data_IF_854620098729
#
_entry.id   IF_854620098729
#
_cell.length_a   1.000
_cell.length_b   1.000
_cell.length_c   1.000
_cell.angle_alpha   90.00
_cell.angle_beta   90.00
_cell.angle_gamma   90.00
#
_symmetry.space_group_name_H-M   'P 1'
#
loop_
_entity.id
_entity.type
_entity.pdbx_description
1 polymer ?
#
# COMPACT_ATOMS: atom_id res chain seq x y z
N UNK A 1 -20.97 22.73 8.21
CA UNK A 1 -20.08 22.22 9.48
C UNK A 1 -19.48 20.56 9.66
N UNK A 2 -20.24 19.89 8.73
CA UNK A 2 -20.43 17.94 8.39
C UNK A 2 -19.19 18.04 7.71
N UNK A 3 -18.20 18.87 6.71
CA UNK A 3 -16.93 17.81 5.50
C UNK A 3 -15.59 17.90 6.52
N UNK A 4 -16.17 18.39 7.45
CA UNK A 4 -14.61 18.25 8.95
C UNK A 4 -14.95 16.85 9.71
N UNK A 5 -15.92 16.34 10.07
CA UNK A 5 -15.92 15.51 10.75
C UNK A 5 -15.89 14.29 9.78
N UNK A 6 -15.83 13.75 8.44
CA UNK A 6 -16.10 12.95 7.74
C UNK A 6 -14.81 12.57 7.42
N UNK A 7 -14.13 13.89 7.10
CA UNK A 7 -12.40 13.67 7.02
C UNK A 7 -11.69 13.46 8.43
N UNK A 8 -11.37 13.49 9.76
CA UNK A 8 -11.65 12.95 10.77
C UNK A 8 -11.98 11.64 11.04
N UNK A 9 -12.96 11.36 10.81
CA UNK A 9 -13.58 9.75 11.41
C UNK A 9 -13.10 9.19 9.71
N UNK A 10 -12.81 9.66 8.48
CA UNK A 10 -11.99 8.60 7.65
C UNK A 10 -10.62 8.74 7.99
N UNK A 11 -9.81 9.58 8.88
CA UNK A 11 -8.27 9.23 9.13
C UNK A 11 -8.03 8.75 10.32
N UNK A 12 -9.36 8.41 11.17
CA UNK A 12 -9.18 7.16 12.45
C UNK A 12 -9.32 5.88 12.00
N UNK A 13 -10.17 6.07 10.58
CA UNK A 13 -10.86 4.77 10.33
C UNK A 13 -9.75 3.91 9.08
N UNK A 14 -9.12 5.02 8.84
CA UNK A 14 -7.60 4.44 8.06
C UNK A 14 -6.50 4.21 8.91
N UNK A 15 -6.14 5.04 10.16
CA UNK A 15 -5.28 4.67 11.04
C UNK A 15 -5.86 2.96 11.99
N UNK A 16 -6.83 2.63 12.12
CA UNK A 16 -7.48 1.33 12.45
C UNK A 16 -6.54 0.75 11.74
N UNK A 17 -7.40 0.53 10.52
CA UNK A 17 -7.05 -0.12 9.29
C UNK A 17 -5.65 -1.02 9.63
N UNK A 18 -4.95 0.06 9.07
CA UNK A 18 -3.20 0.06 9.47
C UNK A 18 -3.04 -1.00 10.68
N UNK A 19 -3.56 -0.42 12.02
CA UNK A 19 -2.77 -1.02 13.01
C UNK A 19 -3.44 -3.00 13.04
N UNK A 20 -4.09 -2.67 12.64
CA UNK A 20 -5.15 -4.41 12.41
C UNK A 20 -4.38 -4.82 11.33
N UNK A 21 -4.21 -4.49 10.24
CA UNK A 21 -3.31 -4.75 9.44
C UNK A 21 -1.56 -5.20 9.96
N UNK A 22 -0.85 -4.33 10.39
CA UNK A 22 0.19 -4.78 11.59
C UNK A 22 -0.09 -5.87 12.20
N UNK A 23 -0.93 -5.90 12.98
CA UNK A 23 -1.04 -7.32 13.73
C UNK A 23 -2.06 -8.45 13.12
N UNK A 24 -2.64 -8.54 12.24
CA UNK A 24 -2.77 -9.03 11.43
C UNK A 24 -1.82 -10.11 10.69
N UNK A 25 -0.49 -9.01 9.97
CA UNK A 25 0.86 -9.70 9.75
C UNK A 25 1.28 -10.96 10.21
N UNK A 26 1.33 -10.58 11.41
CA UNK A 26 2.59 -11.79 12.85
C UNK A 26 1.12 -12.97 12.87
N UNK A 27 -0.28 -12.76 12.94
CA UNK A 27 -1.08 -14.00 13.14
C UNK A 27 -0.89 -15.28 12.18
N UNK A 28 -1.37 -14.55 10.01
CA UNK A 28 -1.11 -15.02 9.44
C UNK A 28 0.09 -16.06 9.24
N UNK A 29 1.38 -15.25 9.57
CA UNK A 29 2.69 -16.11 9.59
C UNK A 29 2.99 -17.06 10.78
N UNK A 30 2.62 -16.84 11.47
CA UNK A 30 2.49 -17.85 12.80
C UNK A 30 0.99 -18.68 12.64
N UNK A 31 0.20 -18.42 11.87
CA UNK A 31 -1.08 -19.55 11.51
C UNK A 31 -0.68 -20.37 11.47
N UNK A 32 0.24 -20.69 10.35
CA UNK A 32 0.27 -22.37 10.03
C UNK A 32 1.53 -22.90 10.92
N UNK A 33 2.27 -22.39 11.59
CA UNK A 33 2.87 -22.93 12.49
C UNK A 33 1.92 -23.58 13.47
N UNK A 34 1.15 -22.83 13.82
CA UNK A 34 -0.39 -23.35 14.66
C UNK A 34 -1.37 -24.20 14.37
N UNK A 35 -1.70 -24.21 13.20
CA UNK A 35 -2.80 -25.25 12.42
C UNK A 35 -1.93 -25.82 11.72
N UNK A 36 -1.02 -26.93 12.17
CA UNK A 36 -0.41 -27.37 11.31
C UNK A 36 -0.50 -29.43 10.57
N UNK A 37 -1.90 -29.08 10.37
CA UNK A 37 -2.91 -30.24 9.69
C UNK A 37 -3.45 -30.19 8.68
N UNK A 38 -2.67 -29.68 7.41
CA UNK A 38 -3.13 -29.85 6.05
C UNK A 38 -2.29 -28.54 4.91
N UNK A 39 -1.72 -27.92 5.60
CA UNK A 39 -1.03 -26.89 4.43
C UNK A 39 0.45 -27.27 4.20
N UNK A 40 0.83 -26.97 3.21
CA UNK A 40 2.46 -26.88 2.78
C UNK A 40 2.97 -26.14 3.64
N UNK A 41 4.30 -26.53 4.38
CA UNK A 41 5.14 -26.04 5.36
C UNK A 41 5.41 -24.98 4.91
N UNK A 42 5.64 -23.97 5.64
CA UNK A 42 6.19 -22.73 5.62
C UNK A 42 7.27 -22.42 4.06
N UNK A 43 7.29 -22.59 3.24
CA UNK A 43 7.74 -22.44 2.02
C UNK A 43 9.03 -21.26 2.65
N UNK A 44 10.23 -21.59 2.77
CA UNK A 44 11.80 -20.76 3.12
C UNK A 44 11.66 -20.14 1.55
N UNK A 45 11.81 -19.04 1.42
CA UNK A 45 12.25 -18.17 0.19
C UNK A 45 13.73 -18.86 -0.29
N UNK A 46 14.60 -19.05 0.62
CA UNK A 46 15.82 -19.41 0.45
C UNK A 46 16.08 -20.63 0.35
N UNK A 47 15.76 -21.94 0.64
CA UNK A 47 15.75 -23.30 1.31
C UNK A 47 14.99 -24.16 0.45
N UNK A 48 13.35 -23.93 0.47
CA UNK A 48 12.88 -24.60 -0.21
C UNK A 48 12.39 -24.36 -1.59
N UNK A 49 12.66 -23.48 -2.51
CA UNK A 49 12.20 -22.80 -3.88
C UNK A 49 13.74 -23.75 -4.55
N UNK A 50 13.46 -23.99 -5.87
CA UNK A 50 14.27 -24.66 -6.87
C UNK A 50 15.61 -22.95 -7.05
N UNK A 51 16.72 -22.61 -7.12
CA UNK A 51 17.96 -22.15 -7.53
C UNK A 51 17.36 -21.22 -8.75
N UNK A 52 16.75 -21.71 -9.86
CA UNK A 52 16.92 -21.04 -11.32
C UNK A 52 15.10 -19.88 -11.07
N UNK A 53 14.52 -20.76 -9.90
CA UNK A 53 13.15 -19.65 -9.94
C UNK A 53 13.27 -18.23 -8.95
N UNK A 54 14.35 -18.57 -8.39
CA UNK A 54 14.41 -17.39 -6.92
C UNK A 54 14.80 -16.49 -7.32
N UNK A 55 15.73 -15.91 -8.70
CA UNK A 55 15.93 -15.09 -8.95
C UNK A 55 14.25 -14.34 -9.77
N UNK A 56 13.69 -14.99 -10.63
CA UNK A 56 12.56 -14.43 -11.48
C UNK A 56 11.56 -14.05 -10.32
N UNK A 57 11.56 -14.87 -9.16
CA UNK A 57 10.62 -14.97 -8.14
C UNK A 57 11.04 -13.07 -7.35
N UNK A 58 12.28 -13.12 -6.79
CA UNK A 58 12.98 -11.46 -6.36
C UNK A 58 12.63 -10.27 -7.53
N UNK A 59 12.46 -10.40 -8.11
CA UNK A 59 11.83 -9.68 -9.46
C UNK A 59 10.75 -8.95 -9.44
N UNK A 60 10.15 -10.39 -9.22
CA UNK A 60 8.92 -9.88 -9.51
C UNK A 60 8.46 -9.24 -8.40
N UNK A 61 8.69 -9.80 -6.89
CA UNK A 61 8.78 -9.30 -5.77
C UNK A 61 8.52 -7.65 -5.72
N UNK A 62 9.89 -7.51 -6.45
CA UNK A 62 10.63 -5.54 -6.39
C UNK A 62 9.41 -5.11 -7.22
N UNK A 63 9.60 -5.82 -8.44
CA UNK A 63 8.10 -5.17 -9.42
C UNK A 63 7.24 -4.80 -9.39
N UNK A 64 6.76 -5.64 -8.45
CA UNK A 64 5.36 -5.28 -7.72
C UNK A 64 5.32 -4.69 -6.52
N UNK A 65 6.08 -4.25 -6.16
CA UNK A 65 6.15 -3.66 -4.82
C UNK A 65 6.72 -1.83 -5.43
N UNK A 66 7.54 -1.84 -6.20
CA UNK A 66 7.75 -0.48 -7.14
C UNK A 66 6.74 -0.10 -7.87
N UNK A 67 5.99 -0.83 -8.13
CA UNK A 67 4.26 -0.41 -8.94
C UNK A 67 3.83 0.04 -7.91
N UNK A 68 3.19 -1.06 -6.69
CA UNK A 68 1.90 -0.40 -5.55
C UNK A 68 2.59 0.69 -5.03
N UNK A 69 3.95 0.97 -4.74
CA UNK A 69 4.27 2.29 -4.48
C UNK A 69 4.12 3.24 -4.87
N UNK A 70 4.42 3.28 -6.65
CA UNK A 70 4.32 4.34 -7.02
C UNK A 70 2.81 4.32 -7.45
N UNK A 71 2.26 3.59 -7.81
CA UNK A 71 0.64 4.12 -7.54
C UNK A 71 -0.20 4.65 -6.25
N UNK A 72 0.51 4.30 -5.12
CA UNK A 72 0.02 4.68 -3.79
C UNK A 72 0.65 6.24 -4.02
N UNK A 73 1.81 6.70 -4.52
CA UNK A 73 1.97 7.92 -4.35
C UNK A 73 1.29 8.94 -5.41
N UNK A 74 1.02 8.48 -6.60
CA UNK A 74 -0.03 8.83 -7.84
C UNK A 74 -1.13 9.27 -7.20
N UNK A 75 -1.83 8.10 -6.47
CA UNK A 75 -3.24 8.60 -5.81
C UNK A 75 -3.21 9.43 -4.53
N UNK A 76 -1.83 9.69 -3.93
CA UNK A 76 -1.78 10.39 -2.90
C UNK A 76 -1.02 11.85 -3.41
N UNK A 77 -0.80 11.96 -4.58
CA UNK A 77 -0.66 13.25 -5.55
C UNK A 77 -1.88 13.84 -5.20
N UNK A 78 -2.80 13.09 -6.48
CA UNK A 78 -4.59 13.25 -6.93
C UNK A 78 -4.81 13.88 -5.29
N UNK A 79 -4.69 12.99 -4.57
CA UNK A 79 -5.38 13.93 -2.90
C UNK A 79 -5.16 14.77 -2.52
N UNK A 80 -3.81 15.31 -2.94
CA UNK A 80 -3.06 16.62 -2.30
C UNK A 80 -3.75 17.47 -3.20
N UNK A 81 -4.10 17.61 -4.47
CA UNK A 81 -4.59 18.42 -5.18
C UNK A 81 -5.89 18.64 -5.05
N UNK A 82 -6.69 17.43 -4.82
CA UNK A 82 -8.27 17.48 -4.37
C UNK A 82 -8.06 18.55 -2.65
N UNK A 83 -7.57 18.10 -1.81
CA UNK A 83 -7.38 19.02 -0.76
C UNK A 83 -7.05 20.09 -1.30
N UNK A 84 -5.87 20.77 -1.71
CA UNK A 84 -5.36 22.32 -2.10
C UNK A 84 -6.13 22.80 -3.41
N UNK A 85 -7.42 22.55 -3.81
CA UNK A 85 -7.60 22.55 -4.87
C UNK A 85 -7.74 24.27 -5.37
N UNK A 86 -8.16 24.79 -3.50
CA UNK A 86 -8.45 26.40 -3.70
C UNK A 86 -7.00 27.09 -3.67
N UNK A 87 -5.82 26.68 -3.50
CA UNK A 87 -4.09 27.01 -3.07
C UNK A 87 -4.57 27.67 -4.17
N UNK A 88 -3.64 28.95 -4.54
CA UNK A 88 -2.99 29.55 -5.62
C UNK A 88 -1.87 28.84 -6.44
N UNK A 89 -0.92 27.92 -5.85
CA UNK A 89 -0.46 27.29 -6.14
C UNK A 89 -0.67 26.13 -7.71
N UNK A 90 -1.43 25.53 -7.06
CA UNK A 90 -2.87 24.90 -7.86
C UNK A 90 -3.34 25.49 -8.79
N UNK A 91 -4.00 26.82 -8.57
CA UNK A 91 -4.72 27.37 -9.64
C UNK A 91 -3.55 27.84 -10.81
N UNK A 92 -2.35 28.05 -10.31
CA UNK A 92 -1.26 28.87 -11.22
C UNK A 92 -0.84 27.16 -11.77
N UNK A 93 -0.70 25.62 -11.41
CA UNK A 93 -0.48 24.96 -12.13
C UNK A 93 -1.02 24.23 -12.79
N UNK A 94 -2.42 24.41 -13.00
CA UNK A 94 -3.32 24.15 -13.83
C UNK A 94 -3.77 25.01 -14.65
N UNK A 95 -3.46 26.50 -14.41
CA UNK A 95 -3.26 27.49 -15.98
C UNK A 95 -1.99 27.29 -16.95
N UNK A 96 -0.90 26.75 -16.14
CA UNK A 96 0.19 26.06 -16.66
C UNK A 96 0.30 25.11 -17.42
N UNK A 97 -0.08 24.03 -17.03
CA UNK A 97 -0.68 23.15 -17.99
C UNK A 97 -1.60 23.07 -19.03
N UNK A 98 -2.67 24.16 -18.93
CA UNK A 98 -3.53 24.54 -20.31
C UNK A 98 -3.12 25.09 -20.85
N UNK A 99 -1.56 26.17 -20.78
CA UNK A 99 -0.86 27.06 -21.90
C UNK A 99 -0.20 26.27 -22.42
N UNK A 100 -0.14 24.72 -22.50
CA UNK A 100 1.26 23.72 -22.91
C UNK A 100 0.04 22.72 -23.75
#
# INVERSE_FOLDING_TARGET
>A
MARFDDRRLAGRAAGILVLVGVVNLPIIHYSVYWWNTLHQGSTNLQQTIDPSMRLPLRICIFAFLTLSVTLTLMRLRNLILQLERRRPWVVALVNKGAAR
#
